data_IF_658680585375
#
_entry.id   IF_658680585375
#
_cell.length_a   1.000
_cell.length_b   1.000
_cell.length_c   1.000
_cell.angle_alpha   90.00
_cell.angle_beta   90.00
_cell.angle_gamma   90.00
#
_symmetry.space_group_name_H-M   'P 1'
#
loop_
_entity.id
_entity.type
_entity.pdbx_description
1 polymer ?
#
# COMPACT_ATOMS: atom_id res chain seq x y z
N UNK A 1 20.16 -25.01 -8.37
CA UNK A 1 21.31 -25.79 -9.39
C UNK A 1 22.40 -26.01 -7.97
N UNK A 2 22.76 -27.32 -7.97
CA UNK A 2 23.12 -27.73 -7.03
C UNK A 2 24.69 -27.85 -7.14
N UNK A 3 25.32 -27.02 -7.83
CA UNK A 3 26.40 -26.91 -8.74
C UNK A 3 27.36 -25.65 -7.79
N UNK A 4 26.49 -24.88 -7.54
CA UNK A 4 26.96 -23.64 -6.58
C UNK A 4 26.46 -23.57 -4.97
N UNK A 5 27.18 -22.98 -3.84
CA UNK A 5 26.49 -23.18 -2.49
C UNK A 5 26.22 -21.51 -2.68
N UNK A 6 25.32 -21.29 -3.15
CA UNK A 6 24.82 -19.47 -3.53
C UNK A 6 23.33 -19.98 -3.46
N UNK A 7 22.32 -19.31 -2.65
CA UNK A 7 20.79 -19.03 -2.35
C UNK A 7 20.51 -18.03 -3.70
N UNK A 8 19.91 -19.04 -4.45
CA UNK A 8 19.21 -18.19 -5.86
C UNK A 8 18.09 -17.89 -5.65
N UNK A 9 17.40 -16.53 -5.27
CA UNK A 9 15.87 -16.49 -5.15
C UNK A 9 15.30 -16.39 -6.59
N UNK A 10 14.06 -16.76 -7.06
CA UNK A 10 13.35 -17.40 -8.25
C UNK A 10 11.83 -16.68 -7.62
N UNK A 11 11.46 -16.35 -9.13
CA UNK A 11 10.26 -15.42 -8.68
C UNK A 11 9.06 -15.56 -9.78
N UNK A 12 8.26 -16.57 -9.62
CA UNK A 12 7.08 -16.76 -10.94
C UNK A 12 5.73 -15.39 -10.71
N UNK A 13 5.38 -14.85 -11.77
CA UNK A 13 4.17 -13.77 -12.19
C UNK A 13 3.50 -14.56 -12.11
N UNK A 14 2.43 -14.00 -10.98
CA UNK A 14 0.68 -14.75 -11.35
C UNK A 14 0.30 -13.65 -10.89
N UNK A 15 -1.34 -13.96 -12.31
CA UNK A 15 -2.54 -12.84 -12.64
C UNK A 15 -3.34 -13.53 -11.55
N UNK A 16 -3.70 -12.58 -10.70
CA UNK A 16 -4.67 -12.71 -9.64
C UNK A 16 -6.10 -11.97 -9.81
N UNK A 17 -7.60 -12.55 -9.40
CA UNK A 17 -8.25 -11.71 -9.25
C UNK A 17 -8.74 -10.89 -8.01
N UNK A 18 -8.94 -9.78 -7.90
CA UNK A 18 -9.57 -9.25 -7.37
C UNK A 18 -11.07 -8.27 -7.75
N UNK A 19 -12.35 -8.91 -7.07
CA UNK A 19 -13.45 -8.17 -7.27
C UNK A 19 -13.57 -6.50 -7.20
N UNK A 20 -13.29 -5.98 -6.16
CA UNK A 20 -13.05 -4.64 -5.92
C UNK A 20 -12.53 -3.53 -6.05
N UNK A 21 -11.15 -4.39 -7.00
CA UNK A 21 -9.92 -3.20 -7.00
C UNK A 21 -8.98 -2.30 -6.61
N UNK A 22 -9.21 -2.98 -5.37
CA UNK A 22 -9.07 -2.81 -3.84
C UNK A 22 -6.99 -2.74 -3.88
N UNK A 23 -6.60 -3.26 -4.39
CA UNK A 23 -4.95 -3.17 -4.86
C UNK A 23 -4.41 -2.51 -5.23
N UNK A 24 -3.74 -1.39 -5.06
CA UNK A 24 -2.54 -0.93 -5.84
C UNK A 24 -1.05 -1.09 -5.93
N UNK A 25 0.00 -0.82 -6.72
CA UNK A 25 0.84 -0.87 -7.51
C UNK A 25 1.68 -0.78 -6.18
N UNK A 26 2.50 -2.10 -5.92
CA UNK A 26 3.29 -1.88 -4.73
C UNK A 26 3.05 -3.11 -3.38
N UNK A 27 1.56 -2.77 -3.22
CA UNK A 27 0.85 -3.59 -1.65
C UNK A 27 1.76 -4.77 -2.00
N UNK A 28 1.69 -5.51 -0.71
CA UNK A 28 2.16 -6.97 -0.89
C UNK A 28 0.59 -7.59 0.16
N UNK A 29 0.56 -8.81 -1.32
CA UNK A 29 -1.05 -9.23 -0.50
C UNK A 29 -1.03 -10.94 -0.59
N UNK A 30 -1.47 -11.58 0.20
CA UNK A 30 -1.97 -12.88 0.15
C UNK A 30 -2.48 -13.12 -0.88
N UNK A 31 -2.16 -14.21 -1.74
CA UNK A 31 -3.09 -15.37 -2.66
C UNK A 31 -3.33 -16.54 -2.71
N UNK A 32 -4.69 -16.60 -2.73
CA UNK A 32 -5.34 -18.13 -2.51
C UNK A 32 -5.96 -18.71 -3.55
N UNK A 33 -5.69 -20.02 -3.90
CA UNK A 33 -6.07 -21.10 -4.78
C UNK A 33 -7.46 -20.48 -5.58
N UNK A 34 -7.58 -20.47 -6.61
CA UNK A 34 -9.28 -20.53 -7.41
C UNK A 34 -9.53 -21.30 -8.22
N UNK A 35 -10.75 -21.43 -8.50
CA UNK A 35 -11.06 -22.13 -9.77
C UNK A 35 -10.34 -21.40 -10.95
N UNK A 36 -10.26 -21.83 -12.13
CA UNK A 36 -9.67 -21.46 -13.28
C UNK A 36 -10.79 -20.06 -13.71
N UNK A 37 -10.50 -18.78 -13.45
CA UNK A 37 -11.07 -17.85 -13.99
C UNK A 37 -10.59 -17.33 -15.27
N UNK A 38 -9.51 -17.99 -16.07
CA UNK A 38 -8.85 -17.32 -17.40
C UNK A 38 -7.88 -18.46 -17.88
N UNK A 39 -7.40 -18.76 -19.09
CA UNK A 39 -6.27 -18.99 -19.24
C UNK A 39 -4.98 -19.05 -18.54
N UNK A 40 -5.09 -17.78 -17.84
CA UNK A 40 -3.70 -17.63 -16.52
C UNK A 40 -4.45 -17.51 -15.12
N UNK A 41 -5.13 -17.22 -15.21
CA UNK A 41 -5.84 -16.34 -13.74
C UNK A 41 -6.48 -17.10 -12.67
N UNK A 42 -5.77 -17.88 -12.34
CA UNK A 42 -5.99 -19.14 -11.31
C UNK A 42 -5.88 -18.79 -10.02
N UNK A 43 -5.68 -17.43 -9.49
CA UNK A 43 -5.77 -17.37 -8.37
C UNK A 43 -6.60 -15.75 -7.57
N UNK A 44 -6.85 -15.36 -6.69
CA UNK A 44 -8.21 -14.89 -5.88
C UNK A 44 -6.86 -14.28 -4.95
N UNK A 45 -7.02 -12.91 -4.91
CA UNK A 45 -6.08 -11.97 -3.71
C UNK A 45 -7.31 -12.11 -2.63
N UNK A 46 -6.48 -12.89 -1.17
CA UNK A 46 -7.11 -12.61 -0.11
C UNK A 46 -7.13 -11.84 1.18
N UNK A 47 -5.97 -11.46 0.96
CA UNK A 47 -5.60 -10.48 1.83
C UNK A 47 -4.84 -9.68 1.38
N UNK A 48 -4.73 -8.14 1.94
CA UNK A 48 -3.78 -7.19 1.23
C UNK A 48 -2.49 -6.79 3.32
N UNK A 49 -1.72 -7.18 3.49
CA UNK A 49 -1.06 -7.77 4.20
C UNK A 49 0.23 -6.59 4.32
N UNK A 50 0.01 -5.52 3.62
CA UNK A 50 0.75 -4.14 3.39
C UNK A 50 0.60 -3.41 2.71
N UNK A 51 -0.14 -2.27 2.35
CA UNK A 51 -0.37 -0.95 1.30
C UNK A 51 1.25 -0.70 1.26
N UNK A 52 1.11 -0.34 0.10
CA UNK A 52 2.04 0.74 -0.33
C UNK A 52 2.10 2.11 -0.10
N UNK A 53 2.61 2.99 0.31
CA UNK A 53 3.18 4.23 0.31
C UNK A 53 3.16 4.83 -0.88
N UNK A 54 1.77 5.41 -1.25
CA UNK A 54 1.73 6.05 -2.41
C UNK A 54 2.25 8.06 -2.00
N UNK A 55 3.36 8.38 -2.63
CA UNK A 55 3.31 9.48 -2.64
C UNK A 55 2.41 10.50 -3.16
N UNK A 56 1.35 11.51 -2.06
CA UNK A 56 0.50 12.31 -1.87
C UNK A 56 0.93 13.60 -1.42
N UNK A 57 1.32 14.73 -2.81
CA UNK A 57 2.05 16.05 -2.42
C UNK A 57 0.96 16.55 -0.93
N UNK A 58 -0.36 16.72 -1.56
CA UNK A 58 -1.43 17.22 -0.94
C UNK A 58 -1.75 16.87 0.66
N UNK A 59 -0.46 15.82 1.32
CA UNK A 59 -1.14 15.27 2.76
C UNK A 59 0.06 15.95 3.44
N UNK A 60 1.38 15.68 2.63
CA UNK A 60 2.63 16.76 3.10
C UNK A 60 2.44 18.26 2.73
N UNK A 61 1.86 19.26 2.04
CA UNK A 61 1.04 20.36 2.16
C UNK A 61 0.34 20.84 3.56
N UNK A 62 -0.62 19.76 3.90
CA UNK A 62 -1.42 20.08 4.73
C UNK A 62 -0.67 20.15 6.10
N UNK A 63 0.11 19.13 6.12
CA UNK A 63 1.08 18.70 7.52
C UNK A 63 1.60 20.34 7.96
N UNK A 64 2.01 21.00 6.42
CA UNK A 64 2.92 22.25 6.77
C UNK A 64 1.86 23.60 7.66
N UNK A 65 0.42 23.54 7.29
CA UNK A 65 -0.66 24.60 7.44
C UNK A 65 -0.80 24.63 9.04
N UNK A 66 -0.34 23.13 10.20
CA UNK A 66 -1.23 23.16 11.19
C UNK A 66 -0.11 24.15 12.60
N UNK A 67 0.51 24.81 11.92
CA UNK A 67 2.06 24.91 12.42
C UNK A 67 1.55 27.01 12.68
N UNK A 68 0.44 27.52 12.24
CA UNK A 68 0.55 29.02 12.55
C UNK A 68 -0.96 29.10 13.32
N UNK A 69 -1.65 28.29 13.88
CA UNK A 69 -2.78 28.59 14.77
C UNK A 69 -2.75 28.86 16.44
N UNK A 70 -1.10 28.31 16.66
CA UNK A 70 -0.96 28.02 17.91
C UNK A 70 -0.58 29.58 18.44
N UNK A 71 -0.26 30.46 18.10
CA UNK A 71 0.60 32.07 18.69
C UNK A 71 -0.35 33.33 18.99
N UNK A 72 -1.36 33.39 19.19
CA UNK A 72 -2.57 33.83 19.40
C UNK A 72 -3.27 33.65 20.38
N UNK A 73 -3.35 34.07 21.97
CA UNK A 73 -3.60 34.09 23.07
C UNK A 73 -3.01 34.94 24.15
N UNK A 74 -2.73 35.29 24.77
CA UNK A 74 -4.08 36.80 25.23
C UNK A 74 -2.96 37.76 25.85
N UNK A 75 -3.75 38.57 26.25
CA UNK A 75 -5.28 38.73 27.15
C UNK A 75 -5.46 40.62 27.03
N UNK A 76 -6.82 40.36 28.03
CA UNK A 76 -7.38 42.05 28.33
C UNK A 76 -7.77 43.44 27.18
N UNK A 77 -8.91 44.31 27.81
CA UNK A 77 -9.05 44.67 28.75
C UNK A 77 -10.36 45.19 28.97
N UNK A 78 -11.31 45.27 30.28
CA UNK A 78 -12.43 45.93 30.42
C UNK A 78 -12.36 47.31 30.40
N UNK A 79 -13.71 47.67 29.93
CA UNK A 79 -14.41 48.65 30.46
C UNK A 79 -15.99 48.89 29.97
#
# INVERSE_FOLDING_TARGET
NKLFNRYVKRTSKFMAHDEKDACNIGDRVKLDPSRPLSKRKNWIVAEIIKKARIYSPQAAAAAALNFSEQSSTPPVSSS
#
